data_IF_299764794444
#
_entry.id   IF_299764794444
#
_cell.length_a   1.000
_cell.length_b   1.000
_cell.length_c   1.000
_cell.angle_alpha   90.00
_cell.angle_beta   90.00
_cell.angle_gamma   90.00
#
_symmetry.space_group_name_H-M   'P 1'
#
loop_
_entity.id
_entity.type
_entity.pdbx_description
1 polymer ?
#
# COMPACT_ATOMS: atom_id res chain seq x y z
N UNK A 1 36.68 50.90 -22.45
CA UNK A 1 37.59 49.70 -21.25
C UNK A 1 37.45 50.50 -19.71
N UNK A 2 37.46 49.44 -18.82
CA UNK A 2 38.20 49.69 -17.60
C UNK A 2 37.54 50.57 -16.68
N UNK A 3 36.57 51.01 -15.73
CA UNK A 3 36.37 50.72 -14.63
C UNK A 3 34.97 50.79 -13.66
N UNK A 4 34.57 49.57 -13.98
CA UNK A 4 33.23 49.25 -13.00
C UNK A 4 33.27 48.05 -12.61
N UNK A 5 33.91 47.70 -12.53
CA UNK A 5 34.02 46.27 -11.74
C UNK A 5 35.00 45.74 -10.66
N UNK A 6 35.10 46.83 -9.60
CA UNK A 6 35.64 47.02 -8.66
C UNK A 6 34.91 47.27 -6.92
N UNK A 7 33.53 47.92 -7.53
CA UNK A 7 32.56 48.31 -6.07
C UNK A 7 31.35 47.12 -5.93
N UNK A 8 30.83 45.84 -6.23
CA UNK A 8 30.13 44.77 -5.90
C UNK A 8 30.92 43.89 -5.01
N UNK A 9 32.33 43.58 -4.73
CA UNK A 9 32.86 42.62 -4.11
C UNK A 9 33.27 42.83 -2.59
N UNK A 10 32.32 44.23 -2.21
CA UNK A 10 32.58 44.53 -0.60
C UNK A 10 31.14 45.02 -0.17
N UNK A 11 29.97 44.10 -1.03
CA UNK A 11 28.99 44.09 0.19
C UNK A 11 28.78 42.17 0.53
N UNK A 12 29.94 41.77 -0.69
CA UNK A 12 29.42 40.20 0.04
C UNK A 12 29.75 39.87 1.05
N UNK A 13 31.01 40.39 1.37
CA UNK A 13 31.46 40.05 2.82
C UNK A 13 31.20 39.79 4.37
N UNK A 14 29.90 40.64 4.25
CA UNK A 14 29.40 41.20 5.83
C UNK A 14 28.18 40.73 6.38
N UNK A 15 27.71 39.84 5.81
CA UNK A 15 26.87 38.44 5.69
C UNK A 15 27.02 37.38 5.60
N UNK A 16 27.78 37.33 6.19
CA UNK A 16 28.57 35.77 6.80
C UNK A 16 29.28 35.64 7.97
N UNK A 17 28.17 35.09 8.67
CA UNK A 17 28.64 35.13 10.25
C UNK A 17 27.41 36.04 11.69
N UNK A 18 26.90 34.80 11.86
CA UNK A 18 25.89 34.98 13.08
C UNK A 18 24.46 35.63 13.08
N UNK A 19 24.08 34.43 12.26
CA UNK A 19 22.47 33.95 13.04
C UNK A 19 22.39 32.03 12.70
N UNK A 20 22.66 31.62 13.49
CA UNK A 20 22.86 29.88 13.50
C UNK A 20 21.77 29.67 13.67
N UNK A 21 20.20 29.61 12.02
CA UNK A 21 20.10 28.44 11.75
C UNK A 21 20.30 27.48 11.51
N UNK A 22 20.58 26.43 12.12
CA UNK A 22 21.49 25.41 11.04
C UNK A 22 20.28 24.91 9.85
N UNK A 23 21.62 24.68 8.75
CA UNK A 23 20.39 24.49 7.77
C UNK A 23 19.78 22.42 8.11
N UNK A 24 19.51 21.74 9.04
CA UNK A 24 19.88 21.05 9.38
C UNK A 24 18.27 20.62 9.42
N UNK A 25 17.17 21.25 9.34
CA UNK A 25 15.50 21.23 9.34
C UNK A 25 14.77 21.59 8.25
N UNK A 26 15.84 21.72 7.49
CA UNK A 26 14.25 22.09 5.87
C UNK A 26 15.36 21.13 4.54
N UNK A 27 15.81 19.73 5.05
CA UNK A 27 16.16 18.48 3.65
C UNK A 27 15.51 17.94 4.52
N UNK A 28 14.26 16.77 3.21
CA UNK A 28 13.92 17.05 2.54
C UNK A 28 12.67 16.74 2.09
N UNK A 29 11.78 17.09 1.68
CA UNK A 29 10.89 16.37 0.81
C UNK A 29 11.01 16.09 -0.72
N UNK A 30 12.10 14.93 -1.08
CA UNK A 30 12.26 14.64 -2.10
C UNK A 30 10.57 13.41 -2.67
N UNK A 31 10.50 13.85 -3.82
CA UNK A 31 9.55 13.10 -4.50
C UNK A 31 9.19 11.98 -4.68
N UNK A 32 8.33 11.13 -5.17
CA UNK A 32 8.00 9.66 -5.42
C UNK A 32 9.16 9.60 -6.51
N UNK A 33 9.44 8.10 -6.79
CA UNK A 33 8.95 7.06 -7.51
C UNK A 33 9.18 6.11 -6.59
N UNK A 34 8.24 5.60 -5.95
CA UNK A 34 8.03 4.21 -5.36
C UNK A 34 7.88 3.12 -6.21
N UNK A 35 8.31 2.31 -6.64
CA UNK A 35 7.76 1.24 -7.59
C UNK A 35 7.56 -0.13 -7.20
N UNK A 36 6.94 -0.17 -5.71
CA UNK A 36 6.21 -1.21 -5.39
C UNK A 36 4.71 -1.75 -5.50
N UNK A 37 4.71 -2.96 -5.90
CA UNK A 37 3.41 -3.95 -5.36
C UNK A 37 2.69 -3.66 -3.82
N UNK A 38 3.84 -2.76 -3.09
CA UNK A 38 3.51 -2.32 -1.80
C UNK A 38 4.63 -1.45 -1.37
N UNK A 39 4.29 -0.15 -1.09
CA UNK A 39 5.09 1.02 -0.62
C UNK A 39 4.17 1.71 0.82
N UNK A 40 5.05 2.32 1.89
CA UNK A 40 4.62 2.85 2.82
C UNK A 40 4.73 4.47 2.22
N UNK A 41 3.90 5.53 2.71
CA UNK A 41 4.39 6.65 2.79
C UNK A 41 4.08 7.55 4.15
N UNK A 42 4.15 8.63 4.06
CA UNK A 42 4.12 9.57 5.28
C UNK A 42 3.05 10.37 5.61
N UNK A 43 2.54 10.36 5.07
CA UNK A 43 0.96 11.49 4.43
C UNK A 43 0.45 10.41 3.57
N UNK A 44 -1.44 11.24 4.05
CA UNK A 44 -2.33 10.71 2.64
C UNK A 44 -1.88 10.87 0.97
N UNK A 45 -1.43 12.58 1.63
CA UNK A 45 -1.40 13.31 -0.03
C UNK A 45 -0.23 12.73 -0.66
N UNK A 46 0.89 12.41 -0.12
CA UNK A 46 2.14 11.14 -0.76
C UNK A 46 1.61 10.00 -1.45
N UNK A 47 0.46 9.26 -0.36
CA UNK A 47 -0.26 8.07 -0.61
C UNK A 47 -0.73 8.24 -1.67
N UNK A 48 -1.76 9.11 -2.13
CA UNK A 48 -2.59 9.69 -3.34
C UNK A 48 -1.96 9.98 -4.24
N UNK A 49 -0.91 10.65 -4.20
CA UNK A 49 0.53 10.73 -5.25
C UNK A 49 1.17 9.45 -5.87
N UNK A 50 1.30 8.64 -4.78
CA UNK A 50 1.80 7.53 -5.15
C UNK A 50 0.80 6.53 -5.80
N UNK A 51 -0.48 6.64 -5.42
CA UNK A 51 -1.50 5.92 -6.44
C UNK A 51 -2.41 6.46 -7.85
N UNK A 52 -1.69 8.27 -7.74
CA UNK A 52 -1.58 8.37 -9.29
C UNK A 52 -0.49 8.09 -10.36
N UNK A 53 0.62 7.86 -9.23
CA UNK A 53 2.26 7.56 -10.33
C UNK A 53 2.01 6.00 -10.84
N UNK A 54 1.32 5.52 -9.80
CA UNK A 54 1.00 3.88 -9.95
C UNK A 54 0.00 3.98 -10.94
N UNK A 55 -1.05 4.56 -11.06
CA UNK A 55 -1.80 4.80 -12.14
C UNK A 55 -1.47 4.99 -13.19
N UNK A 56 -0.29 5.46 -13.36
CA UNK A 56 0.36 5.69 -14.97
C UNK A 56 1.41 5.14 -15.42
N UNK A 57 2.29 4.44 -14.32
CA UNK A 57 3.65 3.54 -14.50
C UNK A 57 3.09 2.52 -13.98
N UNK A 58 2.31 1.77 -13.57
CA UNK A 58 1.93 0.41 -13.40
C UNK A 58 0.22 0.32 -13.52
N UNK A 59 0.15 -0.22 -14.75
CA UNK A 59 -1.10 -0.73 -15.15
C UNK A 59 -2.17 -1.53 -14.33
N UNK A 60 -2.47 -1.08 -13.17
CA UNK A 60 -2.59 -2.29 -11.64
C UNK A 60 -3.99 -1.55 -11.25
N UNK A 61 -4.80 -2.50 -11.16
CA UNK A 61 -6.41 -2.64 -9.91
C UNK A 61 -5.57 -2.06 -8.97
N UNK A 62 -5.75 -0.93 -7.48
CA UNK A 62 -5.38 -0.83 -6.74
C UNK A 62 -6.44 -1.58 -5.66
N UNK A 63 -5.64 -2.00 -4.65
CA UNK A 63 -6.40 -2.92 -3.55
C UNK A 63 -6.97 -1.55 -2.30
N UNK A 64 -7.07 -0.67 -2.88
CA UNK A 64 -7.81 0.74 -1.64
C UNK A 64 -8.85 0.91 -2.26
N UNK A 65 -9.85 1.47 -1.60
CA UNK A 65 -11.10 2.43 -1.78
C UNK A 65 -10.26 3.37 -2.92
N UNK A 66 -10.26 3.13 -4.06
CA UNK A 66 -10.21 4.22 -5.09
C UNK A 66 -11.27 5.07 -4.88
N UNK A 67 -11.57 6.21 -4.79
CA UNK A 67 -12.26 7.06 -4.32
C UNK A 67 -13.53 7.16 -5.73
N UNK A 68 -12.86 7.02 -7.30
CA UNK A 68 -13.27 6.37 -8.51
C UNK A 68 -14.07 5.29 -8.42
N UNK A 69 -13.90 4.26 -7.35
CA UNK A 69 -14.90 2.87 -6.82
C UNK A 69 -16.22 3.34 -6.54
N UNK A 70 -15.96 4.51 -5.21
CA UNK A 70 -17.12 4.61 -4.43
C UNK A 70 -18.27 5.19 -5.73
N UNK A 71 -18.10 6.16 -6.17
CA UNK A 71 -18.59 6.92 -6.96
C UNK A 71 -19.30 5.90 -8.09
N UNK A 72 -18.79 4.74 -8.48
CA UNK A 72 -19.14 3.48 -9.55
C UNK A 72 -19.93 2.57 -8.54
N UNK A 73 -20.29 2.66 -7.36
CA UNK A 73 -20.75 2.05 -6.49
C UNK A 73 -22.22 1.78 -6.97
N UNK A 74 -22.92 0.67 -6.84
CA UNK A 74 -24.33 0.59 -6.43
C UNK A 74 -25.25 1.48 -5.72
N UNK A 75 -26.17 2.56 -5.20
CA UNK A 75 -26.71 2.78 -4.32
C UNK A 75 -27.17 1.93 -3.06
N UNK A 76 -27.31 0.64 -3.61
CA UNK A 76 -27.64 -0.33 -2.64
C UNK A 76 -26.60 -1.33 -2.10
N UNK A 77 -26.52 -2.08 -1.19
CA UNK A 77 -26.16 -3.40 -0.80
C UNK A 77 -26.35 -4.23 -1.25
N UNK A 78 -27.68 -4.47 -1.58
CA UNK A 78 -27.84 -5.36 -2.47
C UNK A 78 -27.29 -5.89 -3.85
N UNK A 79 -27.17 -4.63 -4.06
CA UNK A 79 -27.40 -4.52 -5.96
C UNK A 79 -25.30 -4.98 -6.12
N UNK A 80 -24.81 -4.20 -5.11
CA UNK A 80 -23.19 -4.74 -5.09
C UNK A 80 -22.40 -5.52 -4.90
N UNK A 81 -23.04 -6.79 -4.32
CA UNK A 81 -22.21 -8.28 -4.56
C UNK A 81 -22.65 -8.66 -6.49
N UNK A 82 -23.10 -8.36 -6.98
CA UNK A 82 -23.33 -9.06 -8.45
C UNK A 82 -22.80 -7.35 -9.17
N UNK A 83 -22.77 -6.55 -8.98
CA UNK A 83 -21.87 -5.61 -9.79
C UNK A 83 -20.40 -5.51 -9.68
N UNK A 84 -19.71 -6.24 -8.40
CA UNK A 84 -18.57 -6.42 -7.94
C UNK A 84 -18.15 -7.41 -8.59
N UNK A 85 -18.79 -8.47 -8.83
CA UNK A 85 -18.40 -9.73 -9.37
C UNK A 85 -18.22 -9.48 -10.75
N UNK A 86 -18.57 -8.33 -11.98
CA UNK A 86 -18.46 -8.54 -12.63
C UNK A 86 -16.71 -7.61 -13.25
N UNK A 87 -16.69 -7.05 -12.07
CA UNK A 87 -15.59 -5.73 -12.11
C UNK A 87 -14.01 -6.91 -11.69
N UNK A 88 -14.75 -7.90 -10.79
CA UNK A 88 -13.71 -9.17 -10.26
C UNK A 88 -13.03 -9.92 -11.81
N UNK A 89 -13.99 -10.22 -12.61
CA UNK A 89 -14.11 -11.68 -13.72
C UNK A 89 -13.26 -10.43 -14.61
N UNK A 90 -13.78 -9.25 -14.84
CA UNK A 90 -13.18 -8.50 -16.11
C UNK A 90 -11.43 -8.22 -15.43
N UNK A 91 -11.66 -7.70 -14.12
CA UNK A 91 -10.00 -7.93 -13.35
C UNK A 91 -9.46 -9.31 -14.02
N UNK A 92 -9.97 -10.39 -13.46
CA UNK A 92 -9.45 -11.97 -13.61
C UNK A 92 -9.02 -11.85 -15.66
N UNK A 93 -9.52 -11.48 -15.95
CA UNK A 93 -9.89 -12.04 -17.69
C UNK A 93 -8.29 -11.50 -17.97
N UNK A 94 -7.97 -10.07 -17.85
CA UNK A 94 -7.07 -9.14 -18.27
C UNK A 94 -5.58 -9.41 -17.17
N UNK A 95 -6.01 -9.84 -15.55
CA UNK A 95 -4.69 -9.64 -14.76
C UNK A 95 -4.54 -10.79 -14.09
N UNK A 96 -5.38 -12.00 -14.66
CA UNK A 96 -5.29 -13.25 -13.94
C UNK A 96 -5.91 -13.33 -12.39
N UNK A 97 -6.08 -13.96 -11.69
CA UNK A 97 -6.85 -14.29 -10.51
C UNK A 97 -6.56 -12.78 -9.36
N UNK A 98 -7.27 -12.60 -8.59
CA UNK A 98 -7.47 -11.57 -7.63
C UNK A 98 -6.30 -11.77 -6.78
N UNK A 99 -5.41 -10.84 -6.45
CA UNK A 99 -4.37 -11.35 -5.93
C UNK A 99 -2.73 -11.68 -6.22
N UNK A 100 -3.27 -12.00 -7.49
CA UNK A 100 -1.56 -12.62 -8.04
C UNK A 100 -1.02 -11.67 -9.03
N UNK A 101 0.24 -12.17 -9.39
CA UNK A 101 1.14 -11.05 -9.77
C UNK A 101 2.46 -12.35 -10.29
N UNK A 102 3.01 -11.80 -11.23
CA UNK A 102 4.19 -12.68 -12.09
C UNK A 102 5.64 -11.85 -11.05
N UNK A 103 5.53 -10.68 -10.79
CA UNK A 103 6.66 -9.48 -10.18
C UNK A 103 6.04 -9.01 -9.27
N UNK A 104 6.71 -8.32 -8.30
CA UNK A 104 6.21 -7.69 -7.39
C UNK A 104 7.54 -6.87 -7.27
N UNK A 105 7.61 -5.67 -6.70
CA UNK A 105 8.51 -4.54 -6.13
C UNK A 105 7.63 -4.28 -5.11
N UNK A 106 8.73 -4.22 -3.76
CA UNK A 106 8.49 -3.87 -2.68
C UNK A 106 9.44 -2.78 -2.33
N UNK A 107 8.58 -1.87 -1.68
CA UNK A 107 9.47 -0.68 -1.68
C UNK A 107 9.08 -0.27 0.21
N UNK A 108 9.51 -0.73 0.99
CA UNK A 108 9.79 -0.24 2.86
C UNK A 108 10.52 0.78 3.42
N UNK A 109 11.46 1.05 2.52
CA UNK A 109 11.66 2.03 2.86
C UNK A 109 11.65 3.15 3.77
N UNK A 110 10.34 3.37 3.46
CA UNK A 110 9.66 4.83 4.34
C UNK A 110 8.73 3.73 5.43
N UNK A 111 9.77 2.95 6.56
CA UNK A 111 9.00 2.45 7.68
C UNK A 111 9.90 2.08 8.48
N UNK A 112 9.83 2.06 9.75
CA UNK A 112 10.28 1.33 10.90
C UNK A 112 10.46 0.06 10.93
N UNK A 113 10.89 -0.16 10.82
CA UNK A 113 11.31 -2.17 10.67
C UNK A 113 11.63 -2.36 12.23
N UNK A 114 10.89 -3.98 12.89
CA UNK A 114 11.11 -4.22 13.59
C UNK A 114 12.61 -5.07 13.82
N UNK A 115 12.61 -5.56 12.81
CA UNK A 115 13.65 -6.47 12.19
C UNK A 115 15.07 -5.74 11.26
N UNK A 116 15.84 -5.58 11.89
CA UNK A 116 16.93 -4.56 11.60
C UNK A 116 17.28 -4.76 9.78
N UNK A 117 17.19 -4.07 8.78
CA UNK A 117 17.30 -3.69 7.23
C UNK A 117 16.72 -4.59 6.26
N UNK A 118 15.41 -4.74 6.90
CA UNK A 118 14.08 -4.92 6.09
C UNK A 118 13.53 -4.33 5.56
N UNK A 119 13.70 -2.87 5.72
CA UNK A 119 12.77 -1.48 5.37
C UNK A 119 14.26 -1.35 4.17
N UNK A 120 13.96 -2.09 3.17
CA UNK A 120 14.67 -2.08 1.60
C UNK A 120 13.90 -1.77 0.65
N UNK A 121 14.24 -1.83 -0.75
CA UNK A 121 14.16 -1.87 -1.88
C UNK A 121 14.24 -2.66 -2.47
N UNK A 122 13.27 -3.68 -2.72
CA UNK A 122 13.41 -4.75 -3.67
C UNK A 122 12.77 -5.77 -4.62
N UNK A 123 12.88 -6.54 -5.48
CA UNK A 123 11.74 -7.42 -6.31
C UNK A 123 12.11 -9.08 -6.09
N UNK A 124 10.74 -9.34 -6.56
CA UNK A 124 10.69 -10.82 -6.38
C UNK A 124 10.10 -10.97 -7.77
N UNK A 125 10.25 -12.38 -8.44
CA UNK A 125 9.67 -12.61 -9.40
C UNK A 125 9.51 -14.06 -9.31
N UNK A 126 7.72 -14.34 -9.55
CA UNK A 126 7.69 -15.44 -9.81
C UNK A 126 8.34 -16.64 -10.51
N UNK A 127 8.31 -18.03 -10.53
CA UNK A 127 8.95 -19.05 -10.83
C UNK A 127 8.25 -19.62 -11.98
N UNK A 128 9.41 -19.65 -13.13
CA UNK A 128 8.41 -20.35 -14.44
C UNK A 128 7.43 -19.77 -14.84
N UNK A 129 6.78 -18.74 -15.86
CA UNK A 129 6.00 -18.56 -16.02
C UNK A 129 5.02 -18.38 -15.46
N UNK A 130 4.85 -18.82 -14.17
CA UNK A 130 3.69 -19.03 -13.14
C UNK A 130 3.50 -18.01 -12.68
N UNK A 131 2.69 -17.94 -11.14
CA UNK A 131 2.35 -16.76 -10.47
C UNK A 131 2.35 -17.14 -8.74
N UNK A 132 2.77 -15.68 -8.45
CA UNK A 132 2.19 -15.52 -7.08
C UNK A 132 1.13 -15.15 -6.76
N UNK A 133 0.73 -15.54 -5.48
CA UNK A 133 -0.69 -15.04 -4.88
C UNK A 133 -0.35 -13.87 -3.22
N UNK A 134 -0.90 -13.16 -3.40
CA UNK A 134 -1.36 -12.33 -2.30
C UNK A 134 -2.61 -12.28 -1.16
N UNK A 135 -2.14 -12.18 -0.21
CA UNK A 135 -3.50 -11.99 0.51
C UNK A 135 -3.37 -10.65 1.26
N UNK A 136 -4.24 -9.70 1.22
CA UNK A 136 -4.04 -8.59 2.30
C UNK A 136 -5.52 -8.05 3.13
N UNK A 137 -5.08 -7.81 4.20
CA UNK A 137 -6.52 -7.97 4.93
C UNK A 137 -6.29 -6.81 6.10
N UNK A 138 -7.38 -5.81 6.75
CA UNK A 138 -7.11 -4.62 7.49
C UNK A 138 -7.84 -5.36 8.57
N UNK A 139 -7.26 -5.44 9.63
CA UNK A 139 -8.16 -5.17 11.16
C UNK A 139 -9.04 -3.80 11.23
N UNK A 140 -9.97 -4.05 11.41
CA UNK A 140 -10.42 -2.20 11.48
C UNK A 140 -10.32 -1.94 13.15
N UNK A 141 -9.94 -0.80 13.73
CA UNK A 141 -9.66 -0.03 14.76
C UNK A 141 -11.23 0.72 15.39
N UNK A 142 -11.80 1.24 14.01
CA UNK A 142 -12.80 2.30 13.77
C UNK A 142 -13.85 2.28 12.64
N UNK A 143 -14.68 2.17 12.73
CA UNK A 143 -15.62 2.20 11.35
C UNK A 143 -15.79 3.31 10.84
N UNK A 144 -15.95 4.78 11.63
CA UNK A 144 -15.62 6.27 10.76
C UNK A 144 -14.92 7.29 12.02
N UNK A 145 -14.11 7.82 11.68
CA UNK A 145 -13.32 7.17 10.56
C UNK A 145 -12.54 6.21 10.66
N UNK A 146 -12.14 5.50 9.31
CA UNK A 146 -11.82 3.73 9.11
C UNK A 146 -10.47 4.41 9.81
N UNK A 147 -10.15 3.45 10.34
CA UNK A 147 -8.69 3.32 11.37
C UNK A 147 -8.60 2.04 11.08
N UNK A 148 -7.40 1.39 10.82
CA UNK A 148 -7.00 -0.16 10.61
C UNK A 148 -6.20 -0.30 11.79
N UNK A 149 -6.49 -0.89 12.75
CA UNK A 149 -5.33 -1.18 14.18
C UNK A 149 -3.84 -2.23 13.20
N UNK A 150 -4.41 -2.98 12.22
CA UNK A 150 -3.11 -3.75 11.21
C UNK A 150 -3.70 -4.30 10.38
N UNK A 151 -2.58 -4.22 9.47
CA UNK A 151 -2.79 -4.77 8.44
C UNK A 151 -1.69 -6.05 8.10
N UNK A 152 -2.27 -7.36 7.82
CA UNK A 152 -1.47 -8.16 7.34
C UNK A 152 -1.78 -8.41 6.18
N UNK A 153 -0.32 -8.78 5.36
CA UNK A 153 -0.05 -9.49 3.84
C UNK A 153 0.90 -10.04 3.94
N UNK A 154 0.40 -11.13 2.96
CA UNK A 154 0.76 -12.66 2.92
C UNK A 154 1.32 -12.96 1.11
N UNK A 155 2.19 -13.68 1.26
CA UNK A 155 2.52 -14.10 -0.38
C UNK A 155 2.90 -15.48 -0.40
N UNK A 156 2.30 -15.95 -1.36
CA UNK A 156 2.45 -17.31 -1.61
C UNK A 156 2.79 -17.91 -3.34
N UNK A 157 3.22 -19.10 -3.17
CA UNK A 157 3.43 -19.40 -4.60
C UNK A 157 2.36 -20.69 -4.79
N UNK A 158 1.22 -21.02 -4.12
CA UNK A 158 -0.06 -21.46 -4.04
C UNK A 158 -1.22 -20.90 -3.76
N UNK A 159 -1.96 -20.79 -4.99
CA UNK A 159 -3.21 -20.41 -4.62
C UNK A 159 -3.98 -21.10 -3.42
N UNK A 160 -3.88 -22.96 -3.05
CA UNK A 160 -5.15 -23.22 -2.03
C UNK A 160 -4.44 -22.21 -0.84
N UNK A 161 -3.01 -22.29 -0.54
CA UNK A 161 -2.39 -21.45 0.78
C UNK A 161 -3.26 -19.97 0.61
N UNK A 162 -3.08 -19.56 -0.05
CA UNK A 162 -3.73 -18.32 -0.19
C UNK A 162 -4.77 -17.91 0.21
N UNK A 163 -5.69 -18.78 -0.48
CA UNK A 163 -7.54 -18.84 -0.15
C UNK A 163 -7.61 -19.33 1.62
N UNK A 164 -6.68 -20.07 2.03
CA UNK A 164 -7.08 -20.60 3.26
C UNK A 164 -6.30 -19.79 4.27
N UNK A 165 -5.34 -18.74 4.07
CA UNK A 165 -4.78 -17.73 4.91
C UNK A 165 -5.53 -16.09 4.78
N UNK A 166 -6.72 -16.21 3.75
CA UNK A 166 -7.26 -15.45 3.68
C UNK A 166 -8.70 -15.21 4.18
N UNK A 167 -9.24 -16.99 4.71
CA UNK A 167 -10.28 -17.23 5.44
C UNK A 167 -9.73 -17.48 6.68
N UNK A 168 -8.30 -17.85 6.88
CA UNK A 168 -7.64 -17.72 8.42
C UNK A 168 -8.04 -16.04 8.90
N UNK A 169 -7.91 -15.25 7.92
CA UNK A 169 -7.89 -14.14 8.13
C UNK A 169 -9.13 -13.11 8.75
N UNK A 170 -10.25 -13.62 7.78
CA UNK A 170 -11.74 -13.07 7.68
C UNK A 170 -12.16 -13.99 8.90
N UNK A 171 -12.03 -15.08 9.45
CA UNK A 171 -12.84 -15.95 10.94
C UNK A 171 -12.19 -14.82 12.11
N UNK A 172 -10.79 -14.02 12.03
CA UNK A 172 -10.07 -13.15 13.40
C UNK A 172 -10.70 -11.81 12.90
N UNK A 173 -11.84 -11.61 12.01
CA UNK A 173 -12.16 -10.46 11.88
C UNK A 173 -11.94 -9.28 10.90
N UNK A 174 -10.25 -9.66 10.23
CA UNK A 174 -9.88 -9.06 9.11
C UNK A 174 -10.79 -8.71 7.86
N UNK A 175 -10.69 -7.37 7.71
CA UNK A 175 -11.39 -6.74 6.30
C UNK A 175 -10.86 -7.83 5.13
N UNK A 176 -10.76 -8.38 4.29
CA UNK A 176 -9.84 -9.39 3.35
C UNK A 176 -10.19 -8.29 1.82
N UNK A 177 -9.17 -7.60 1.89
CA UNK A 177 -9.11 -6.74 0.58
C UNK A 177 -8.61 -6.95 -0.71
N UNK A 178 -7.62 -7.89 -0.65
CA UNK A 178 -7.07 -8.71 -1.22
C UNK A 178 -6.79 -9.97 -1.54
N UNK A 179 -7.27 -11.24 -2.48
CA UNK A 179 -7.32 -12.32 -1.69
C UNK A 179 -7.86 -13.37 -3.21
N UNK A 180 -7.23 -14.36 -3.61
CA UNK A 180 -7.76 -15.41 -4.79
C UNK A 180 -9.64 -15.62 -4.45
N UNK A 181 -10.30 -15.53 -3.19
CA UNK A 181 -10.86 -15.81 -3.08
C UNK A 181 -12.00 -14.23 -3.20
N UNK A 182 -13.09 -14.41 -4.07
CA UNK A 182 -13.90 -13.00 -4.70
C UNK A 182 -14.82 -12.55 -3.32
N UNK A 183 -15.37 -13.44 -2.86
CA UNK A 183 -15.99 -13.15 -2.02
C UNK A 183 -16.17 -12.96 -0.45
N UNK A 184 -15.04 -13.10 -0.25
CA UNK A 184 -14.30 -12.55 1.16
C UNK A 184 -13.73 -10.86 0.47
N UNK A 185 -13.34 -10.59 -0.55
CA UNK A 185 -13.11 -9.25 -1.49
C UNK A 185 -14.63 -8.47 -1.71
N UNK A 186 -15.35 -9.39 -1.95
CA UNK A 186 -16.56 -8.43 -1.74
C UNK A 186 -17.17 -8.08 0.02
N UNK A 187 -17.15 -9.02 0.01
CA UNK A 187 -17.62 -8.96 1.60
C UNK A 187 -16.78 -7.73 2.77
N UNK A 188 -15.42 -7.85 2.46
CA UNK A 188 -14.99 -6.22 2.71
C UNK A 188 -15.01 -5.48 1.89
N UNK A 189 -15.60 -5.70 1.16
CA UNK A 189 -15.55 -3.73 0.01
C UNK A 189 -16.98 -3.66 0.52
N UNK A 190 -18.19 -4.82 0.80
CA UNK A 190 -19.40 -4.22 1.10
C UNK A 190 -19.53 -3.35 2.81
N UNK A 191 -19.09 -3.84 3.74
CA UNK A 191 -18.11 -3.33 5.13
C UNK A 191 -18.18 -2.18 4.98
N UNK A 192 -16.74 -1.61 4.00
CA UNK A 192 -16.68 -0.60 4.23
C UNK A 192 -17.58 0.36 3.03
N UNK A 193 -17.44 -0.03 2.18
CA UNK A 193 -18.24 1.04 1.48
C UNK A 193 -19.99 1.16 2.09
N UNK A 194 -20.54 0.23 2.80
CA UNK A 194 -21.83 0.35 2.71
C UNK A 194 -22.05 0.38 4.24
N UNK A 195 -23.82 0.89 4.84
CA UNK A 195 -23.78 0.95 5.89
C UNK A 195 -24.43 -0.27 6.49
N UNK A 196 -24.00 -0.97 6.93
CA UNK A 196 -24.75 -3.06 7.28
C UNK A 196 -26.04 -2.58 7.70
N UNK A 197 -26.84 -1.51 8.44
CA UNK A 197 -28.01 -1.12 9.22
C UNK A 197 -29.11 -0.70 8.16
N UNK A 198 -28.79 0.13 7.65
CA UNK A 198 -29.43 0.68 6.43
C UNK A 198 -29.09 0.56 4.55
N UNK A 199 -27.86 -0.33 4.65
CA UNK A 199 -28.01 -1.34 3.29
C UNK A 199 -27.33 0.01 2.57
N UNK A 200 -27.48 1.65 2.80
CA UNK A 200 -27.42 2.34 2.10
C UNK A 200 -25.58 2.44 1.86
N UNK A 201 -25.08 3.02 0.74
CA UNK A 201 -23.88 3.84 0.49
C UNK A 201 -23.25 4.86 1.28
N UNK A 202 -21.97 4.46 2.18
CA UNK A 202 -21.66 5.88 3.15
C UNK A 202 -21.52 7.20 1.92
N UNK A 203 -21.72 8.13 2.51
CA UNK A 203 -21.10 8.95 1.53
C UNK A 203 -20.27 9.77 2.10
N UNK A 204 -19.72 9.67 3.82
CA UNK A 204 -18.56 10.59 4.06
C UNK A 204 -17.29 9.36 3.69
N UNK A 205 -16.21 10.14 3.18
CA UNK A 205 -15.41 9.86 2.30
C UNK A 205 -14.25 9.53 3.86
N UNK A 206 -14.22 9.77 4.52
CA UNK A 206 -13.65 9.34 5.64
C UNK A 206 -13.95 7.92 6.38
N UNK A 207 -15.14 7.30 6.03
CA UNK A 207 -15.54 6.26 6.77
C UNK A 207 -15.63 5.54 6.03
N UNK A 208 -14.59 5.59 4.43
CA UNK A 208 -14.64 4.44 3.86
C UNK A 208 -13.06 4.83 2.66
N UNK A 209 -12.72 5.27 3.55
CA UNK A 209 -10.99 5.65 2.70
C UNK A 209 -10.20 4.47 4.02
N UNK A 210 -10.15 3.78 3.05
CA UNK A 210 -9.01 2.76 3.53
C UNK A 210 -7.69 3.00 2.83
N UNK A 211 -7.39 4.56 2.62
CA UNK A 211 -6.34 5.49 1.95
C UNK A 211 -5.24 4.80 3.66
N UNK A 212 -4.48 3.62 3.67
CA UNK A 212 -3.41 3.38 4.53
C UNK A 212 -3.79 3.71 5.79
N UNK A 213 -4.37 4.20 6.06
CA UNK A 213 -4.37 4.44 7.88
C UNK A 213 -4.00 3.39 8.46
N UNK A 214 -2.91 2.77 8.84
CA UNK A 214 -2.86 1.69 9.58
C UNK A 214 -1.58 1.40 10.61
N UNK A 215 -1.75 1.09 12.10
CA UNK A 215 -0.89 1.25 13.06
C UNK A 215 0.34 0.94 12.51
N UNK A 216 0.28 -0.64 11.99
CA UNK A 216 1.24 -1.75 12.06
C UNK A 216 0.50 -2.19 10.91
N UNK A 217 1.95 -2.90 10.26
CA UNK A 217 1.72 -3.34 8.95
C UNK A 217 2.74 -4.67 9.18
N UNK A 218 2.21 -6.21 9.06
CA UNK A 218 2.92 -7.55 8.74
C UNK A 218 2.84 -7.56 7.60
N UNK A 219 4.10 -8.50 7.39
CA UNK A 219 4.00 -8.98 5.74
C UNK A 219 4.96 -10.20 6.15
N UNK A 220 4.19 -11.29 5.59
CA UNK A 220 4.58 -13.14 5.45
C UNK A 220 5.22 -13.35 4.61
N UNK A 221 6.39 -13.34 4.37
CA UNK A 221 7.20 -13.94 2.90
C UNK A 221 7.76 -15.54 3.13
N UNK A 222 7.07 -16.09 4.42
CA UNK A 222 7.87 -17.23 4.60
C UNK A 222 7.36 -18.47 3.76
N UNK A 223 6.71 -18.42 3.13
CA UNK A 223 5.63 -19.26 2.00
C UNK A 223 6.87 -19.08 0.58
N UNK A 224 7.45 -18.08 0.40
CA UNK A 224 8.30 -16.99 -1.14
C UNK A 224 9.63 -17.03 -0.37
N UNK A 225 10.27 -17.46 0.52
CA UNK A 225 11.16 -16.71 1.26
C UNK A 225 12.28 -16.94 0.09
N UNK A 226 12.82 -18.16 -0.28
CA UNK A 226 13.66 -18.55 -1.41
C UNK A 226 13.71 -17.65 -2.63
N UNK A 227 12.60 -17.35 -2.98
CA UNK A 227 12.62 -16.26 -3.84
C UNK A 227 12.91 -14.43 -3.41
N UNK A 228 13.25 -14.09 -2.28
CA UNK A 228 13.74 -13.22 -2.22
C UNK A 228 15.24 -12.77 -2.28
N UNK A 229 15.66 -11.72 -2.06
CA UNK A 229 17.19 -11.42 -2.33
C UNK A 229 18.12 -12.12 -1.56
N UNK A 230 19.13 -12.19 -1.14
CA UNK A 230 20.09 -13.06 -0.23
C UNK A 230 19.96 -12.74 0.80
N UNK A 231 20.12 -11.26 0.90
CA UNK A 231 20.43 -11.14 2.52
C UNK A 231 18.61 -10.94 3.00
N UNK A 232 17.67 -11.24 2.45
CA UNK A 232 16.44 -11.18 3.45
C UNK A 232 15.96 -12.97 3.40
N UNK A 233 16.66 -13.91 3.11
CA UNK A 233 15.79 -14.79 2.93
C UNK A 233 15.68 -15.14 3.95
N UNK A 234 16.38 -15.87 4.90
CA UNK A 234 17.32 -16.00 6.55
C UNK A 234 16.02 -15.28 7.50
N UNK A 235 16.06 -13.69 7.69
CA UNK A 235 14.93 -12.89 8.08
C UNK A 235 13.49 -13.33 7.73
N UNK A 236 13.35 -13.20 6.31
CA UNK A 236 11.90 -13.82 6.03
C UNK A 236 11.88 -15.45 6.32
N UNK A 237 12.52 -16.45 6.34
CA UNK A 237 12.24 -18.01 7.07
C UNK A 237 11.58 -17.89 8.32
N UNK A 238 12.52 -16.76 9.20
CA UNK A 238 12.25 -17.03 10.53
C UNK A 238 11.18 -16.54 11.35
N UNK A 239 10.50 -15.53 10.18
CA UNK A 239 9.01 -15.10 11.24
C UNK A 239 8.93 -14.16 9.70
N UNK A 240 7.70 -13.23 10.05
CA UNK A 240 6.98 -12.45 9.47
C UNK A 240 7.76 -10.81 9.77
N UNK A 241 7.75 -10.10 8.19
CA UNK A 241 8.46 -8.58 8.78
C UNK A 241 7.49 -8.02 9.21
N UNK A 242 7.54 -6.87 10.30
CA UNK A 242 6.96 -5.96 11.37
C UNK A 242 7.63 -4.43 10.78
N UNK A 243 6.62 -3.72 10.38
CA UNK A 243 6.80 -1.95 10.29
C UNK A 243 5.69 -1.43 10.86
N UNK A 244 6.32 -0.54 11.52
CA UNK A 244 5.59 0.67 11.94
C UNK A 244 5.55 1.92 11.10
N UNK A 245 4.94 2.90 11.80
CA UNK A 245 5.40 4.52 11.08
C UNK A 245 6.82 4.92 11.07
N UNK A 246 7.14 5.85 10.40
CA UNK A 246 8.66 6.38 10.34
C UNK A 246 8.40 7.35 10.75
N UNK A 247 7.20 8.38 10.57
CA UNK A 247 6.95 9.33 11.08
C UNK A 247 5.49 9.44 11.42
N UNK A 248 4.93 10.09 12.56
CA UNK A 248 3.40 10.07 12.81
C UNK A 248 2.93 8.80 13.49
N UNK A 249 1.68 8.56 13.21
CA UNK A 249 0.83 7.47 13.85
C UNK A 249 0.74 6.33 13.19
N UNK A 250 1.16 6.62 11.81
CA UNK A 250 0.49 5.83 10.32
C UNK A 250 1.11 5.43 9.76
N UNK A 251 1.17 4.18 8.91
CA UNK A 251 1.51 4.17 7.54
C UNK A 251 0.71 3.98 6.73
N UNK A 252 1.33 5.14 5.83
CA UNK A 252 0.16 5.19 4.71
C UNK A 252 0.81 4.23 3.60
N UNK A 253 -0.24 2.62 3.36
CA UNK A 253 0.30 1.53 2.37
C UNK A 253 -0.79 1.85 1.41
N UNK A 254 0.27 1.62 -0.05
CA UNK A 254 -0.39 1.26 -1.22
C UNK A 254 -0.04 -0.03 -1.49
N UNK A 255 -1.27 -0.82 -1.98
CA UNK A 255 -1.32 -1.86 -2.26
C UNK A 255 -1.53 -2.35 -4.08
N UNK A 256 -0.73 -2.72 -5.12
CA UNK A 256 -0.79 -2.06 -6.44
C UNK A 256 -0.88 -3.66 -7.02
N UNK A 257 -1.78 -3.60 -8.26
CA UNK A 257 -1.06 -5.27 -8.87
C UNK A 257 -0.38 -5.43 -10.10
N UNK A 258 -1.39 -5.76 -11.27
CA UNK A 258 -0.73 -5.81 -12.51
C UNK A 258 -2.00 -5.77 -13.82
N UNK A 259 -2.56 -5.08 -14.37
CA UNK A 259 -3.06 -5.10 -16.16
C UNK A 259 -1.46 -4.97 -16.70
N UNK A 260 -1.96 -5.51 -18.19
CA UNK A 260 -1.18 -5.16 -19.47
C UNK A 260 -2.34 -4.79 -20.40
#
# INVERSE_FOLDING_TARGET
>A
MKKLTSFLAIIFSLIIGLSGMTPALAQGVPQPPSRGITTFYATPEQQAQGVQVYGDILKYDIAIPNPDLSAKLPENLSDFPAAYKVVLEMGRKKNGVNGSFTEGWFDFQFSTPVVPKTNQLFTVNAPFDGRLYSVVAGLPASQCPLKIQSTAIAFFDKIEDAQKKAKDLDEKGYLVYVSPEDDLTIKAFSQLFYDQATGKKKTNKDCFLVSGATEKVTIDFQKIFPLMPPNLQQPARNGAFEYGPLTGNFIYLVNARKSL
#
